data_IF_914738685602
#
_entry.id   IF_914738685602
#
_cell.length_a   1.000
_cell.length_b   1.000
_cell.length_c   1.000
_cell.angle_alpha   90.00
_cell.angle_beta   90.00
_cell.angle_gamma   90.00
#
_symmetry.space_group_name_H-M   'P 1'
#
loop_
_entity.id
_entity.type
_entity.pdbx_description
1 polymer ?
#
# COMPACT_ATOMS: atom_id res chain seq x y z
N UNK A 1 -19.62 2.24 0.69
CA UNK A 1 -18.65 1.89 0.09
C UNK A 1 -17.55 2.63 0.66
N UNK A 2 -16.56 2.12 1.81
CA UNK A 2 -16.11 3.14 3.16
C UNK A 2 -14.81 3.48 1.97
N UNK A 3 -14.64 4.65 2.01
CA UNK A 3 -13.76 5.37 1.40
C UNK A 3 -12.46 4.36 2.05
N UNK A 4 -11.15 3.96 1.51
CA UNK A 4 -10.23 3.37 2.00
C UNK A 4 -9.37 4.60 2.47
N UNK A 5 -9.04 4.37 4.09
CA UNK A 5 -8.39 5.69 4.69
C UNK A 5 -6.85 5.80 3.85
N UNK A 6 -6.66 6.24 2.97
CA UNK A 6 -4.82 6.86 3.01
C UNK A 6 -4.45 7.38 3.66
N UNK A 7 -3.22 6.60 4.43
CA UNK A 7 -2.06 6.89 5.47
C UNK A 7 -1.09 7.91 4.48
N UNK A 8 -1.14 9.14 4.60
CA UNK A 8 0.15 9.50 4.57
C UNK A 8 1.57 9.36 4.88
N UNK A 9 2.26 8.72 4.04
CA UNK A 9 3.62 8.41 3.67
C UNK A 9 4.65 9.62 3.56
N UNK A 10 5.66 9.73 4.40
CA UNK A 10 6.79 10.65 4.11
C UNK A 10 8.35 10.17 4.29
N UNK A 11 8.92 10.20 2.90
CA UNK A 11 10.24 9.87 2.74
C UNK A 11 11.37 10.90 2.24
N UNK A 12 12.75 10.80 2.61
CA UNK A 12 13.60 11.09 2.29
C UNK A 12 14.64 10.36 1.55
N UNK A 13 14.48 11.09 0.10
CA UNK A 13 15.41 10.07 -0.94
C UNK A 13 15.91 11.21 -2.10
N UNK A 14 17.57 10.60 -2.50
CA UNK A 14 18.12 11.07 -3.56
C UNK A 14 18.24 11.95 -4.56
N UNK A 15 18.00 13.17 -4.70
CA UNK A 15 17.92 13.53 -6.39
C UNK A 15 17.65 13.12 -7.15
N UNK A 16 18.82 12.04 -7.29
CA UNK A 16 18.69 11.19 -8.63
C UNK A 16 17.24 10.16 -8.35
N UNK A 17 16.63 9.89 -7.19
CA UNK A 17 15.60 9.16 -7.31
C UNK A 17 14.24 9.39 -7.48
N UNK A 18 14.17 10.98 -7.14
CA UNK A 18 13.18 11.44 -7.65
C UNK A 18 12.70 12.00 -8.85
N UNK A 19 13.99 12.48 -9.78
CA UNK A 19 13.73 12.42 -10.89
C UNK A 19 13.77 10.87 -11.82
N UNK A 20 13.86 10.14 -11.66
CA UNK A 20 13.60 9.16 -11.96
C UNK A 20 12.24 8.95 -11.32
N UNK A 21 11.25 8.67 -10.79
CA UNK A 21 10.00 8.40 -10.28
C UNK A 21 9.25 9.57 -10.92
N UNK A 22 9.83 10.93 -10.93
CA UNK A 22 9.32 11.83 -11.68
C UNK A 22 8.87 11.82 -13.68
N UNK A 23 10.20 11.02 -13.89
CA UNK A 23 10.26 10.71 -15.61
C UNK A 23 9.34 9.47 -15.45
N UNK A 24 9.11 8.26 -14.67
CA UNK A 24 8.23 7.30 -14.89
C UNK A 24 6.92 7.68 -14.70
N UNK A 25 6.64 8.84 -13.92
CA UNK A 25 5.18 9.02 -13.79
C UNK A 25 4.52 9.82 -14.92
N UNK A 26 5.93 11.01 -15.23
CA UNK A 26 4.50 11.57 -16.65
C UNK A 26 5.09 10.91 -18.34
N UNK A 27 5.84 9.70 -17.82
CA UNK A 27 5.79 8.60 -18.77
C UNK A 27 4.39 7.96 -19.05
N UNK A 28 3.69 7.53 -17.89
CA UNK A 28 2.42 7.20 -17.52
C UNK A 28 1.55 7.89 -16.97
N UNK A 29 1.54 9.10 -17.43
CA UNK A 29 0.47 10.23 -17.37
C UNK A 29 -0.02 9.96 -15.63
N UNK A 30 0.61 9.29 -15.00
CA UNK A 30 0.25 9.23 -13.41
C UNK A 30 0.61 10.00 -12.27
N UNK A 31 0.14 10.60 -11.28
CA UNK A 31 0.70 11.18 -9.93
C UNK A 31 2.01 9.81 -9.84
N UNK A 32 2.97 11.10 -8.79
CA UNK A 32 3.96 10.42 -8.21
C UNK A 32 3.59 9.35 -7.26
N UNK A 33 2.76 9.59 -6.43
CA UNK A 33 2.12 8.34 -5.67
C UNK A 33 1.53 7.44 -6.55
N UNK A 34 0.54 7.90 -6.94
CA UNK A 34 0.42 6.17 -8.07
C UNK A 34 1.25 5.77 -8.75
N UNK A 35 2.23 6.21 -9.14
CA UNK A 35 3.38 5.61 -9.70
C UNK A 35 3.95 4.82 -9.00
N UNK A 36 4.59 5.50 -7.56
CA UNK A 36 4.90 4.90 -6.23
C UNK A 36 4.36 3.80 -5.68
N UNK A 37 2.70 3.61 -5.90
CA UNK A 37 1.95 2.06 -5.87
C UNK A 37 2.16 1.35 -6.66
N UNK A 38 2.33 1.55 -7.99
CA UNK A 38 2.55 0.62 -9.09
C UNK A 38 3.45 -0.13 -8.75
N UNK A 39 4.70 0.44 -8.49
CA UNK A 39 6.16 0.73 -8.77
C UNK A 39 6.22 -0.86 -7.20
N UNK A 40 5.70 -0.18 -6.14
CA UNK A 40 5.84 -1.02 -5.01
C UNK A 40 5.17 -2.72 -4.99
N UNK A 41 4.08 -2.33 -5.82
CA UNK A 41 2.71 -3.47 -5.85
C UNK A 41 3.44 -4.63 -6.64
N UNK A 42 4.50 -4.02 -7.86
CA UNK A 42 4.50 -4.76 -9.05
C UNK A 42 6.09 -5.56 -8.53
N UNK A 43 6.80 -4.70 -7.81
CA UNK A 43 8.02 -5.42 -6.89
C UNK A 43 7.52 -6.23 -5.86
N UNK A 44 6.44 -6.13 -5.24
CA UNK A 44 5.85 -7.31 -4.13
C UNK A 44 5.21 -8.50 -4.50
N UNK A 45 4.80 -8.20 -5.73
CA UNK A 45 3.96 -9.26 -6.64
C UNK A 45 4.81 -10.25 -7.27
N UNK A 46 6.18 -9.41 -7.92
CA UNK A 46 7.32 -10.32 -8.36
C UNK A 46 7.99 -11.27 -7.78
N UNK A 47 8.07 -10.61 -5.60
CA UNK A 47 9.18 -11.41 -5.13
C UNK A 47 7.97 -11.83 -3.93
N UNK A 48 6.68 -12.00 -4.47
CA UNK A 48 6.04 -12.98 -3.55
C UNK A 48 5.51 -12.85 -2.33
N UNK A 49 5.49 -11.21 -2.28
CA UNK A 49 5.19 -10.24 -0.64
C UNK A 49 4.27 -9.85 -0.56
N UNK A 50 2.99 -10.48 -1.63
CA UNK A 50 1.57 -10.22 -0.86
C UNK A 50 1.46 -10.99 0.06
N UNK A 51 1.68 -10.70 1.54
CA UNK A 51 0.89 -11.43 2.41
C UNK A 51 -0.64 -10.88 2.27
N UNK A 52 -1.54 -11.59 2.63
CA UNK A 52 -3.15 -11.54 2.47
C UNK A 52 -2.72 -10.15 3.74
N UNK A 53 -3.27 -9.36 3.49
CA UNK A 53 -3.41 -8.05 4.93
C UNK A 53 -4.73 -8.61 5.51
N UNK A 54 -4.61 -9.10 6.91
CA UNK A 54 -5.32 -9.06 7.83
C UNK A 54 -6.32 -8.57 7.62
N UNK A 55 -7.89 -9.07 7.37
CA UNK A 55 -8.81 -8.06 7.04
C UNK A 55 -8.84 -7.78 8.63
N UNK A 56 -8.60 -6.31 8.95
CA UNK A 56 -8.86 -5.66 10.17
C UNK A 56 -10.85 -5.80 10.54
N UNK A 57 -11.85 -6.01 9.06
CA UNK A 57 -12.74 -6.11 9.47
C UNK A 57 -13.97 -7.05 10.20
N UNK A 58 -12.65 -7.74 10.68
CA UNK A 58 -13.13 -9.32 11.64
C UNK A 58 -13.53 -8.42 12.59
N UNK A 59 -14.60 -8.34 12.90
CA UNK A 59 -14.81 -7.72 14.78
C UNK A 59 -14.30 -8.97 15.43
N UNK A 60 -13.30 -9.02 16.28
CA UNK A 60 -13.14 -10.10 17.48
C UNK A 60 -14.22 -10.75 17.88
N UNK A 61 -14.49 -12.10 17.40
CA UNK A 61 -15.30 -12.51 17.92
C UNK A 61 -15.36 -13.06 19.44
N UNK A 62 -15.68 -11.90 20.49
CA UNK A 62 -16.01 -12.21 21.87
C UNK A 62 -16.05 -13.89 21.85
N UNK A 63 -15.11 -14.71 22.92
CA UNK A 63 -15.72 -15.94 22.89
C UNK A 63 -16.51 -15.60 23.92
N UNK A 64 -18.48 -16.01 23.55
CA UNK A 64 -18.96 -15.92 25.12
C UNK A 64 -18.59 -16.93 25.45
N UNK A 65 -18.57 -16.90 27.30
CA UNK A 65 -18.35 -17.68 28.26
C UNK A 65 -19.25 -18.75 28.27
N UNK A 66 -18.76 -19.65 27.92
CA UNK A 66 -20.22 -20.81 28.04
C UNK A 66 -19.47 -21.31 29.36
N UNK A 67 -20.60 -21.00 30.29
CA UNK A 67 -20.33 -21.89 31.36
C UNK A 67 -21.76 -21.70 32.20
N UNK A 68 -22.87 -22.95 32.70
CA UNK A 68 -23.11 -23.60 33.09
C UNK A 68 -23.48 -23.35 34.59
#
# INVERSE_FOLDING_TARGET
MEAEKTVGLTFRVTPRMKRMLEAAANYERRSLTNMFEVLVDEYCRHNGLLEPLPDESRPDAHPGEHRV
#
